data_IF_195964459332
#
_entry.id   IF_195964459332
#
_cell.length_a   1.000
_cell.length_b   1.000
_cell.length_c   1.000
_cell.angle_alpha   90.00
_cell.angle_beta   90.00
_cell.angle_gamma   90.00
#
_symmetry.space_group_name_H-M   'P 1'
#
loop_
_entity.id
_entity.type
_entity.pdbx_description
1 polymer ?
#
# COMPACT_ATOMS: atom_id res chain seq x y z
N UNK A 1 16.81 -6.20 -7.01
CA UNK A 1 15.23 -6.72 -5.90
C UNK A 1 14.46 -7.88 -6.27
N UNK A 2 13.89 -8.11 -7.62
CA UNK A 2 13.45 -9.48 -8.04
C UNK A 2 14.24 -10.48 -8.03
N UNK A 3 15.02 -10.09 -8.53
CA UNK A 3 16.40 -11.85 -8.25
C UNK A 3 16.53 -12.13 -7.07
N UNK A 4 16.61 -11.05 -5.63
CA UNK A 4 16.58 -11.21 -3.98
C UNK A 4 15.62 -12.08 -3.96
N UNK A 5 14.46 -11.62 -3.72
CA UNK A 5 13.08 -11.67 -3.72
C UNK A 5 13.31 -13.77 -3.90
N UNK A 6 13.21 -13.85 -5.29
CA UNK A 6 13.38 -15.21 -5.70
C UNK A 6 14.32 -16.18 -5.36
N UNK A 7 15.63 -15.40 -4.78
CA UNK A 7 16.42 -16.28 -3.92
C UNK A 7 15.73 -16.65 -2.81
N UNK A 8 15.34 -16.00 -2.07
CA UNK A 8 14.73 -16.18 -0.84
C UNK A 8 13.51 -16.98 -0.50
N UNK A 9 12.72 -16.86 -1.63
CA UNK A 9 11.31 -18.11 -1.70
C UNK A 9 12.18 -18.99 -2.55
N UNK A 10 13.22 -19.48 -3.31
CA UNK A 10 13.53 -20.59 -3.57
C UNK A 10 14.44 -21.35 -2.66
N UNK A 11 15.11 -20.90 -1.08
CA UNK A 11 15.56 -20.89 -0.17
C UNK A 11 14.76 -21.47 0.97
N UNK A 12 13.50 -21.23 0.46
CA UNK A 12 12.54 -21.66 1.89
C UNK A 12 12.58 -20.38 3.32
N UNK A 13 13.71 -19.66 2.63
CA UNK A 13 14.72 -18.70 3.98
C UNK A 13 12.87 -17.61 4.32
N UNK A 14 12.05 -17.55 2.93
CA UNK A 14 10.98 -16.37 3.53
C UNK A 14 9.55 -17.12 3.33
N UNK A 15 9.18 -16.97 4.74
CA UNK A 15 7.47 -17.34 4.66
C UNK A 15 6.32 -16.47 3.18
N UNK A 16 5.49 -17.48 2.77
CA UNK A 16 5.12 -16.82 1.50
C UNK A 16 4.36 -15.09 2.36
N UNK A 17 4.81 -13.94 2.33
CA UNK A 17 4.12 -12.61 2.45
C UNK A 17 3.28 -12.17 0.98
N UNK A 18 2.03 -11.94 1.96
CA UNK A 18 1.60 -12.17 0.81
C UNK A 18 1.25 -10.33 0.13
N UNK A 19 2.54 -10.13 -0.19
CA UNK A 19 3.20 -9.41 -1.57
C UNK A 19 3.04 -9.73 -2.68
N UNK A 20 2.63 -8.44 -3.36
CA UNK A 20 2.17 -8.93 -4.79
C UNK A 20 3.20 -9.05 -5.68
N UNK A 21 4.43 -9.10 -5.43
CA UNK A 21 5.56 -9.24 -6.12
C UNK A 21 6.06 -11.29 -5.68
N UNK A 22 5.66 -11.32 -4.39
CA UNK A 22 5.79 -12.94 -4.08
C UNK A 22 4.91 -13.48 -4.77
N UNK A 23 3.21 -12.89 -5.34
CA UNK A 23 2.33 -13.98 -5.52
C UNK A 23 2.66 -14.40 -6.98
N UNK A 24 2.83 -13.08 -7.58
CA UNK A 24 3.67 -12.91 -9.38
C UNK A 24 4.51 -13.64 -9.75
N UNK A 25 5.64 -14.41 -8.55
CA UNK A 25 6.60 -15.07 -8.30
C UNK A 25 6.50 -16.58 -8.44
N UNK A 26 5.21 -16.72 -7.57
CA UNK A 26 4.68 -17.98 -7.22
C UNK A 26 3.35 -18.42 -8.47
N UNK A 27 3.16 -17.46 -9.22
CA UNK A 27 2.00 -17.48 -9.64
C UNK A 27 2.52 -18.15 -11.68
N UNK A 28 1.92 -19.51 -12.04
CA UNK A 28 2.61 -19.40 -13.55
C UNK A 28 1.17 -19.05 -13.95
N UNK A 29 1.89 -18.71 -15.62
CA UNK A 29 0.43 -18.68 -16.41
C UNK A 29 0.46 -19.83 -17.45
N UNK A 30 -1.15 -19.89 -17.77
CA UNK A 30 -1.96 -20.82 -18.34
C UNK A 30 -1.09 -21.97 -19.09
N UNK A 31 -0.10 -21.94 -19.59
CA UNK A 31 1.09 -22.26 -19.90
C UNK A 31 1.90 -23.40 -19.18
N UNK A 32 1.78 -22.77 -18.21
CA UNK A 32 2.32 -23.63 -16.88
C UNK A 32 3.96 -23.21 -16.72
N UNK A 33 4.11 -21.60 -17.88
CA UNK A 33 5.43 -20.92 -17.54
C UNK A 33 5.61 -20.21 -16.62
N UNK A 34 7.06 -20.24 -15.54
CA UNK A 34 7.00 -18.94 -14.76
C UNK A 34 7.47 -17.90 -15.54
N UNK A 35 6.80 -16.51 -15.12
CA UNK A 35 6.87 -15.59 -15.77
C UNK A 35 8.55 -14.75 -15.50
N UNK A 36 8.95 -14.70 -16.65
CA UNK A 36 10.36 -13.77 -17.03
C UNK A 36 10.27 -12.67 -15.69
N UNK A 37 11.48 -12.31 -15.59
CA UNK A 37 11.72 -11.20 -14.44
C UNK A 37 11.36 -9.72 -15.07
N UNK A 38 11.17 -9.72 -16.35
CA UNK A 38 11.11 -8.14 -17.06
C UNK A 38 9.32 -7.94 -17.25
N UNK A 39 9.02 -9.53 -17.49
CA UNK A 39 7.73 -9.12 -17.86
C UNK A 39 6.80 -8.78 -16.49
N UNK A 40 7.53 -9.28 -15.26
CA UNK A 40 7.21 -8.98 -14.18
C UNK A 40 7.52 -7.45 -13.43
N UNK A 41 8.58 -7.06 -14.08
CA UNK A 41 8.88 -5.88 -13.74
C UNK A 41 8.05 -4.54 -14.27
N UNK A 42 7.95 -4.97 -16.12
CA UNK A 42 7.27 -4.35 -16.87
C UNK A 42 5.16 -4.11 -16.39
N UNK A 43 5.13 -5.22 -15.97
CA UNK A 43 3.44 -4.99 -15.16
C UNK A 43 4.08 -4.29 -14.09
N UNK A 44 4.47 -4.41 -13.04
CA UNK A 44 4.55 -3.39 -11.68
C UNK A 44 4.68 -2.12 -12.51
N UNK A 45 6.17 -1.61 -12.73
CA UNK A 45 5.95 -0.76 -13.60
C UNK A 45 4.80 0.06 -14.01
N UNK A 46 3.88 -0.58 -15.18
CA UNK A 46 2.46 -0.51 -15.64
C UNK A 46 1.21 -0.21 -14.42
N UNK A 47 1.14 -1.24 -13.65
CA UNK A 47 0.35 -0.71 -12.53
C UNK A 47 0.45 0.34 -11.36
N UNK A 48 2.05 0.62 -11.08
CA UNK A 48 1.96 1.56 -10.24
C UNK A 48 1.72 2.93 -11.14
N UNK A 49 2.32 2.45 -12.78
CA UNK A 49 2.19 4.14 -12.92
C UNK A 49 0.75 4.51 -13.30
N UNK A 50 -0.09 3.36 -13.74
CA UNK A 50 -1.18 3.93 -13.87
C UNK A 50 -2.62 4.59 -12.71
N UNK A 51 -1.95 3.67 -11.67
CA UNK A 51 -2.52 4.51 -10.59
C UNK A 51 -1.69 5.73 -9.95
N UNK A 52 -0.52 5.43 -9.67
CA UNK A 52 0.15 7.24 -9.99
C UNK A 52 -0.41 8.38 -10.78
N UNK A 53 -0.67 8.53 -12.46
CA UNK A 53 -0.94 9.34 -12.84
C UNK A 53 -2.09 9.86 -13.01
N UNK A 54 -3.27 8.61 -12.52
CA UNK A 54 -4.60 9.06 -12.36
C UNK A 54 -4.83 9.92 -11.02
N UNK A 55 -4.70 9.40 -9.92
CA UNK A 55 -4.65 9.78 -8.41
C UNK A 55 -3.69 10.72 -8.19
N UNK A 56 -2.54 11.09 -8.88
CA UNK A 56 -2.33 12.25 -8.86
C UNK A 56 -2.98 13.38 -9.79
N UNK A 57 -3.39 13.13 -10.66
CA UNK A 57 -4.44 14.17 -11.30
C UNK A 57 -5.32 14.59 -10.31
N UNK A 58 -6.05 13.51 -9.81
CA UNK A 58 -6.98 13.52 -9.14
C UNK A 58 -6.86 14.44 -7.57
N UNK A 59 -5.79 14.19 -7.35
CA UNK A 59 -5.32 14.80 -5.95
C UNK A 59 -4.82 16.18 -6.32
N UNK A 60 -4.48 16.93 -7.51
CA UNK A 60 -4.47 17.97 -7.84
C UNK A 60 -5.97 18.93 -8.24
N UNK A 61 -6.46 18.20 -8.90
CA UNK A 61 -7.84 18.92 -8.86
C UNK A 61 -8.29 19.01 -7.58
N UNK A 62 -8.37 18.10 -6.48
CA UNK A 62 -8.95 17.94 -5.26
C UNK A 62 -8.41 19.26 -4.31
N UNK A 63 -6.89 19.63 -4.22
CA UNK A 63 -6.08 20.25 -3.91
C UNK A 63 -6.22 21.47 -4.48
N UNK A 64 -6.64 21.83 -5.33
CA UNK A 64 -7.03 23.20 -6.38
C UNK A 64 -8.22 23.67 -6.21
N UNK A 65 -9.79 22.56 -5.63
CA UNK A 65 -10.57 22.87 -5.30
C UNK A 65 -10.81 23.09 -3.75
N UNK A 66 -10.48 22.65 -3.10
CA UNK A 66 -9.78 23.52 -1.65
C UNK A 66 -8.95 24.46 -1.64
N UNK A 67 -8.54 24.84 -2.08
CA UNK A 67 -7.89 26.27 -2.49
C UNK A 67 -8.54 27.86 -2.84
N UNK A 68 -9.71 27.31 -3.83
CA UNK A 68 -10.70 27.97 -4.35
C UNK A 68 -12.09 28.54 -3.44
N UNK A 69 -12.16 27.11 -2.63
CA UNK A 69 -13.17 27.53 -1.25
C UNK A 69 -12.60 26.96 0.25
N UNK A 70 -12.75 28.22 0.83
CA UNK A 70 -11.95 28.21 1.90
C UNK A 70 -12.82 27.54 2.76
N UNK A 71 -13.99 27.44 2.80
CA UNK A 71 -15.05 27.20 3.74
C UNK A 71 -15.38 25.71 3.67
N UNK A 72 -15.01 24.63 2.41
CA UNK A 72 -15.24 23.54 2.61
C UNK A 72 -13.64 22.69 2.76
N UNK A 73 -12.18 23.76 2.80
CA UNK A 73 -11.07 23.05 3.37
C UNK A 73 -11.28 22.90 5.09
N UNK A 74 -11.96 24.17 5.61
CA UNK A 74 -11.74 24.00 7.14
C UNK A 74 -12.38 22.64 7.89
N UNK A 75 -13.62 22.46 7.04
CA UNK A 75 -14.35 21.26 7.40
C UNK A 75 -13.60 20.03 7.67
N UNK A 76 -13.38 20.08 5.60
CA UNK A 76 -12.20 18.76 5.67
C UNK A 76 -11.07 18.10 6.91
N UNK A 77 -10.51 19.67 7.15
CA UNK A 77 -9.27 20.02 7.72
C UNK A 77 -9.70 19.24 9.27
N UNK A 78 -11.14 19.71 9.63
CA UNK A 78 -11.34 19.49 11.29
C UNK A 78 -11.81 17.53 11.38
N UNK A 79 -12.00 17.26 10.60
CA UNK A 79 -12.51 15.79 9.89
C UNK A 79 -11.03 15.25 10.05
N UNK A 80 -10.06 15.71 9.50
CA UNK A 80 -8.95 14.87 9.36
C UNK A 80 -8.55 14.97 11.00
N UNK A 81 -8.34 15.96 11.65
CA UNK A 81 -7.92 15.95 13.17
C UNK A 81 -8.71 15.42 13.61
N UNK A 82 -9.77 15.23 13.95
CA UNK A 82 -10.84 14.73 14.69
C UNK A 82 -10.59 12.97 14.53
N UNK A 83 -9.96 12.63 13.55
CA UNK A 83 -10.09 11.10 12.97
C UNK A 83 -8.58 10.79 13.68
N UNK A 84 -7.66 11.88 12.78
CA UNK A 84 -6.24 11.78 13.93
C UNK A 84 -5.89 11.20 15.27
N UNK A 85 -6.95 11.97 16.08
CA UNK A 85 -7.40 11.84 17.61
C UNK A 85 -7.62 11.00 18.15
N UNK A 86 -8.79 10.64 17.37
CA UNK A 86 -9.86 9.41 17.33
C UNK A 86 -8.24 7.87 17.09
N UNK A 87 -7.66 7.99 16.17
CA UNK A 87 -6.53 6.95 16.24
C UNK A 87 -5.59 7.03 16.73
N UNK A 88 -5.03 8.16 17.31
CA UNK A 88 -4.07 8.00 18.57
C UNK A 88 -4.47 7.02 19.86
N UNK A 89 -5.70 8.03 20.34
CA UNK A 89 -6.61 7.23 21.13
C UNK A 89 -6.82 6.38 21.07
N UNK A 90 -7.06 5.07 20.10
CA UNK A 90 -7.51 3.79 19.56
C UNK A 90 -6.09 3.27 19.81
N UNK A 91 -4.88 3.79 18.99
CA UNK A 91 -3.72 3.27 18.98
C UNK A 91 -2.97 2.83 20.49
N UNK A 92 -3.06 3.93 21.56
CA UNK A 92 -3.13 3.81 23.04
C UNK A 92 -3.77 3.03 23.76
N UNK A 93 -4.86 2.66 23.04
CA UNK A 93 -5.79 1.92 23.87
C UNK A 93 -5.63 0.28 23.56
N UNK A 94 -5.67 0.02 22.08
CA UNK A 94 -5.17 -1.44 21.99
C UNK A 94 -3.68 -1.63 22.44
N UNK A 95 -2.95 -0.70 22.40
CA UNK A 95 -1.30 -0.80 23.04
C UNK A 95 -1.32 -1.25 24.66
N UNK A 96 -2.42 -0.53 25.42
CA UNK A 96 -2.87 -0.33 27.01
C UNK A 96 -3.14 -1.99 27.38
N UNK A 97 -4.24 -2.61 25.94
CA UNK A 97 -4.52 -3.82 26.66
C UNK A 97 -3.79 -4.87 26.14
N UNK A 98 -2.82 -4.69 24.89
CA UNK A 98 -1.75 -6.03 24.69
C UNK A 98 -0.80 -6.69 25.53
N UNK A 99 -0.33 -5.08 26.47
CA UNK A 99 0.59 -5.48 27.54
C UNK A 99 -0.07 -6.16 28.80
N UNK A 100 -1.12 -5.99 28.95
CA UNK A 100 -2.23 -7.10 29.95
C UNK A 100 -2.47 -8.04 29.94
N UNK A 101 -2.61 -8.93 28.37
CA UNK A 101 -3.10 -10.05 28.15
C UNK A 101 -1.89 -11.34 28.11
N UNK A 102 -0.58 -10.24 28.49
CA UNK A 102 0.84 -11.19 28.73
C UNK A 102 1.64 -10.90 30.32
N UNK A 103 0.63 -10.49 31.28
CA UNK A 103 1.17 -10.86 32.91
C UNK A 103 -0.08 -10.86 33.18
#
# INVERSE_FOLDING_TARGET
MIKQRQTELSQKRATPKPDILSQMLLSTDDNGRFSNEVDIASYLVGLLHAGYSTVNAALTFVMKYLAEHADVSDEVLRVFVDGLCACVLVTKYYCSKRVKEWI
#
